data_IF_762659638302
#
_entry.id   IF_762659638302
#
_cell.length_a   1.000
_cell.length_b   1.000
_cell.length_c   1.000
_cell.angle_alpha   90.00
_cell.angle_beta   90.00
_cell.angle_gamma   90.00
#
_symmetry.space_group_name_H-M   'P 1'
#
loop_
_entity.id
_entity.type
_entity.pdbx_description
1 polymer ?
#
# COMPACT_ATOMS: atom_id res chain seq x y z
N UNK A 1 9.10 22.75 -21.18
CA UNK A 1 8.24 21.59 -20.87
C UNK A 1 6.86 21.78 -21.35
N UNK A 2 6.89 20.15 -21.21
CA UNK A 2 5.27 19.81 -22.00
C UNK A 2 4.37 19.72 -21.62
N UNK A 3 3.38 20.07 -21.70
CA UNK A 3 1.96 20.27 -20.53
C UNK A 3 1.39 18.54 -21.10
N UNK A 4 1.34 18.16 -19.96
CA UNK A 4 0.35 17.02 -19.49
C UNK A 4 -0.54 16.70 -18.61
N UNK A 5 -1.14 15.88 -19.05
CA UNK A 5 -2.88 15.72 -17.88
C UNK A 5 -2.26 15.08 -16.37
N UNK A 6 -1.79 14.29 -16.51
CA UNK A 6 -0.88 13.72 -14.86
C UNK A 6 0.35 13.28 -15.22
N UNK A 7 0.77 13.06 -13.83
CA UNK A 7 2.07 12.51 -13.17
C UNK A 7 2.17 11.27 -12.11
N UNK A 8 2.15 10.28 -12.33
CA UNK A 8 2.45 9.08 -11.89
C UNK A 8 3.58 8.76 -11.12
N UNK A 9 3.72 8.76 -9.99
CA UNK A 9 5.40 8.86 -9.18
C UNK A 9 5.10 7.43 -8.28
N UNK A 10 6.36 6.34 -8.39
CA UNK A 10 6.15 5.29 -7.85
C UNK A 10 7.33 4.69 -8.06
N UNK A 11 7.06 3.50 -7.11
CA UNK A 11 8.38 2.40 -7.64
C UNK A 11 7.70 1.12 -8.76
N UNK A 12 8.70 0.89 -8.99
CA UNK A 12 8.11 -0.33 -10.81
C UNK A 12 7.62 -1.05 -10.22
N UNK A 13 7.47 -1.93 -8.85
CA UNK A 13 6.07 -2.75 -8.07
C UNK A 13 4.59 -2.35 -7.89
N UNK A 14 5.10 -0.91 -7.78
CA UNK A 14 3.77 -0.28 -7.80
C UNK A 14 3.22 0.33 -9.18
N UNK A 15 3.86 0.97 -9.79
CA UNK A 15 3.55 1.19 -10.91
C UNK A 15 2.79 -0.02 -11.81
N UNK A 16 3.74 -1.51 -12.25
CA UNK A 16 3.18 -2.21 -12.05
C UNK A 16 2.15 -2.38 -12.15
N UNK A 17 1.45 -2.36 -11.20
CA UNK A 17 -0.39 -2.36 -10.48
C UNK A 17 -1.17 -1.63 -11.42
N UNK A 18 -0.74 -0.96 -12.40
CA UNK A 18 -1.49 -0.23 -13.18
C UNK A 18 -1.09 -0.45 -14.34
N UNK A 19 -0.32 -1.42 -15.20
CA UNK A 19 -0.11 -1.53 -16.10
C UNK A 19 -0.93 -2.50 -16.93
N UNK A 20 -1.90 -2.61 -16.59
CA UNK A 20 -3.22 -3.22 -17.44
C UNK A 20 -3.52 -2.10 -17.87
N UNK A 21 -3.91 -0.44 -17.48
CA UNK A 21 -4.26 0.13 -17.92
C UNK A 21 -3.58 1.60 -18.51
N UNK A 22 -2.03 1.15 -18.92
CA UNK A 22 -1.31 2.18 -20.03
C UNK A 22 -1.62 2.07 -21.24
N UNK A 23 -2.30 1.46 -21.69
CA UNK A 23 -2.68 1.17 -23.53
C UNK A 23 -3.86 2.10 -23.18
N UNK A 24 -3.42 3.52 -23.51
CA UNK A 24 -4.95 4.64 -23.99
C UNK A 24 -5.14 5.81 -22.65
N UNK A 25 -4.01 6.19 -21.88
CA UNK A 25 -3.85 6.96 -21.64
C UNK A 25 -3.14 8.11 -22.18
N UNK A 26 -3.02 9.14 -23.10
CA UNK A 26 -2.74 9.99 -23.53
C UNK A 26 -2.90 10.70 -22.25
N UNK A 27 -1.59 11.58 -22.24
CA UNK A 27 -0.79 12.93 -21.30
C UNK A 27 -0.69 12.22 -20.29
N UNK A 28 -0.63 11.17 -19.59
CA UNK A 28 0.22 10.69 -18.53
C UNK A 28 1.53 10.28 -18.34
N UNK A 29 1.93 10.99 -17.59
CA UNK A 29 3.67 10.30 -17.62
C UNK A 29 4.24 9.40 -15.97
N UNK A 30 4.46 8.46 -16.53
CA UNK A 30 4.94 7.62 -15.60
C UNK A 30 6.30 7.42 -14.77
N UNK A 31 6.71 7.85 -13.81
CA UNK A 31 7.79 8.52 -13.25
C UNK A 31 8.19 7.67 -11.72
N UNK A 32 9.65 7.13 -11.64
CA UNK A 32 10.51 6.36 -10.99
C UNK A 32 10.89 7.11 -9.76
N UNK A 33 10.95 6.44 -8.62
CA UNK A 33 11.86 7.96 -7.61
C UNK A 33 13.35 7.00 -8.11
N UNK A 34 14.40 8.08 -7.71
CA UNK A 34 15.79 7.73 -8.08
C UNK A 34 16.23 6.64 -6.92
N UNK A 35 16.61 5.77 -7.77
CA UNK A 35 17.51 4.72 -7.18
C UNK A 35 18.82 5.41 -7.03
N UNK A 36 19.13 5.69 -5.18
CA UNK A 36 20.42 6.70 -5.26
C UNK A 36 21.26 5.41 -5.71
N UNK A 37 22.43 5.97 -5.78
CA UNK A 37 23.40 5.23 -6.37
C UNK A 37 23.47 3.91 -5.65
N UNK A 38 23.24 2.79 -5.78
CA UNK A 38 23.71 1.91 -4.92
C UNK A 38 25.67 1.94 -4.73
N UNK A 39 26.12 2.37 -3.99
CA UNK A 39 27.46 2.82 -3.01
C UNK A 39 28.43 1.75 -3.76
N UNK A 40 29.15 2.00 -4.39
CA UNK A 40 30.41 1.01 -5.45
C UNK A 40 30.65 0.13 -4.29
N UNK A 41 30.33 -0.65 -4.09
CA UNK A 41 31.16 -1.54 -3.07
C UNK A 41 31.22 -2.68 -2.79
N UNK A 42 31.55 -3.37 -3.69
CA UNK A 42 32.12 -5.02 -4.11
C UNK A 42 31.20 -5.70 -4.56
N UNK A 43 31.47 -6.41 -5.89
CA UNK A 43 30.46 -8.16 -6.24
C UNK A 43 30.91 -9.36 -5.00
N UNK A 44 30.32 -9.61 -4.52
CA UNK A 44 30.00 -11.09 -4.04
C UNK A 44 29.63 -12.24 -4.91
N UNK A 45 30.33 -12.96 -5.68
CA UNK A 45 29.89 -13.86 -6.45
C UNK A 45 29.15 -14.77 -5.63
N UNK A 46 28.11 -15.10 -6.28
CA UNK A 46 27.82 -16.59 -5.51
C UNK A 46 26.04 -16.97 -6.51
N UNK A 47 26.29 -18.71 -6.78
CA UNK A 47 25.99 -18.95 -7.77
C UNK A 47 24.35 -19.15 -8.41
N UNK A 48 24.40 -18.91 -9.81
CA UNK A 48 22.75 -18.37 -10.32
C UNK A 48 22.35 -20.42 -9.73
N UNK A 49 21.31 -20.31 -9.16
CA UNK A 49 20.48 -21.05 -9.27
C UNK A 49 18.94 -20.72 -10.48
N UNK A 50 18.90 -21.83 -11.15
CA UNK A 50 17.89 -21.02 -12.31
C UNK A 50 16.47 -21.45 -11.94
N UNK A 51 15.83 -20.73 -11.92
CA UNK A 51 13.97 -20.11 -11.35
C UNK A 51 13.77 -19.92 -12.74
N UNK A 52 13.39 -20.82 -13.53
CA UNK A 52 12.22 -20.09 -14.80
C UNK A 52 11.07 -19.69 -14.20
N UNK A 53 10.73 -19.00 -15.32
CA UNK A 53 9.11 -18.47 -15.26
C UNK A 53 8.51 -17.66 -14.46
N UNK A 54 8.46 -16.77 -14.50
CA UNK A 54 7.85 -15.32 -13.88
C UNK A 54 7.79 -13.94 -14.74
N UNK A 55 6.60 -14.02 -14.98
CA UNK A 55 6.38 -12.76 -16.18
C UNK A 55 6.76 -11.97 -16.01
N UNK A 56 8.40 -11.27 -15.88
CA UNK A 56 8.47 -9.91 -15.34
C UNK A 56 8.27 -8.81 -16.63
N UNK A 57 6.82 -8.66 -15.89
CA UNK A 57 6.16 -7.24 -16.70
C UNK A 57 6.85 -6.39 -16.38
N UNK A 58 7.92 -5.73 -17.52
CA UNK A 58 9.22 -4.53 -17.27
C UNK A 58 8.03 -3.31 -17.86
N UNK A 59 7.62 -2.60 -17.47
CA UNK A 59 7.58 -1.27 -17.52
C UNK A 59 8.72 -0.52 -18.18
N UNK A 60 8.41 -0.53 -19.70
CA UNK A 60 9.37 0.55 -20.54
C UNK A 60 9.28 1.58 -20.34
N UNK A 61 10.22 2.53 -20.66
CA UNK A 61 9.99 4.12 -20.64
C UNK A 61 9.48 4.92 -19.16
N UNK A 62 9.91 4.34 -18.11
CA UNK A 62 10.32 4.73 -16.74
C UNK A 62 11.17 6.07 -16.60
N UNK A 63 10.57 7.41 -16.25
CA UNK A 63 11.42 8.51 -16.30
C UNK A 63 11.94 8.29 -14.90
N UNK A 64 12.84 9.47 -14.50
CA UNK A 64 12.93 9.20 -12.83
C UNK A 64 12.18 10.63 -13.03
N UNK A 65 11.96 10.51 -11.11
CA UNK A 65 10.92 11.49 -11.25
C UNK A 65 11.88 12.86 -11.23
N UNK A 66 12.99 13.44 -11.19
CA UNK A 66 13.78 14.13 -11.44
C UNK A 66 13.73 14.40 -13.12
N UNK A 67 13.90 13.92 -13.86
CA UNK A 67 13.39 14.23 -15.54
C UNK A 67 12.50 14.73 -15.67
N UNK A 68 11.41 14.36 -14.77
CA UNK A 68 9.86 14.19 -15.20
C UNK A 68 9.77 15.30 -14.74
N UNK A 69 10.28 15.81 -13.97
CA UNK A 69 9.61 17.41 -13.15
C UNK A 69 10.56 18.41 -13.85
N UNK A 70 11.53 18.21 -14.43
CA UNK A 70 12.10 18.82 -15.62
C UNK A 70 11.59 19.36 -16.61
N UNK A 71 11.35 18.02 -17.80
CA UNK A 71 10.59 17.94 -19.03
C UNK A 71 9.42 18.38 -19.19
N UNK A 72 8.22 18.02 -17.61
CA UNK A 72 6.86 18.19 -17.77
C UNK A 72 6.25 19.50 -16.76
N UNK A 73 4.97 19.58 -17.34
CA UNK A 73 4.26 20.41 -16.47
C UNK A 73 2.87 19.43 -16.37
N UNK A 74 2.47 18.60 -15.00
CA UNK A 74 1.42 18.41 -15.01
C UNK A 74 0.67 19.19 -13.93
N UNK A 75 -0.94 18.67 -14.93
CA UNK A 75 -2.19 19.22 -14.63
C UNK A 75 -2.34 18.71 -12.55
N UNK A 76 -2.24 17.64 -12.31
CA UNK A 76 -2.45 16.53 -11.55
C UNK A 76 -1.08 15.40 -11.61
N UNK A 77 -0.80 15.70 -9.94
CA UNK A 77 0.13 14.30 -9.51
C UNK A 77 0.12 13.96 -8.37
N UNK A 78 -0.23 12.09 -8.39
CA UNK A 78 -0.20 11.21 -7.83
C UNK A 78 1.38 10.21 -6.79
N UNK A 79 1.73 10.42 -5.72
CA UNK A 79 2.69 9.36 -5.09
C UNK A 79 2.00 8.73 -4.72
N UNK A 80 2.60 7.14 -4.83
CA UNK A 80 2.01 6.03 -5.18
C UNK A 80 3.46 5.16 -4.30
N UNK A 81 4.66 6.00 -4.45
CA UNK A 81 5.36 5.37 -3.04
C UNK A 81 6.44 6.12 -2.49
N UNK A 82 6.55 6.12 -1.22
CA UNK A 82 7.16 7.64 -0.80
C UNK A 82 8.91 6.90 -0.87
N UNK A 83 9.64 8.05 -0.69
CA UNK A 83 11.28 8.33 -1.17
C UNK A 83 11.54 9.24 -0.72
N UNK A 84 12.70 9.45 -0.58
CA UNK A 84 13.80 10.58 -0.24
C UNK A 84 13.99 11.66 -1.04
N UNK A 85 12.93 12.83 -0.75
CA UNK A 85 12.82 13.77 -1.39
C UNK A 85 11.47 14.53 -1.57
N UNK A 86 10.64 13.01 -1.73
CA UNK A 86 8.94 13.11 -1.75
C UNK A 86 8.50 14.80 -1.66
N UNK A 87 8.97 14.79 -0.07
CA UNK A 87 8.21 16.00 0.32
C UNK A 87 8.46 17.56 -0.07
N UNK A 88 9.50 17.53 -0.39
CA UNK A 88 10.07 18.85 -1.17
C UNK A 88 9.46 18.81 -2.94
N UNK A 89 9.37 17.77 -3.62
CA UNK A 89 8.79 17.24 -4.82
C UNK A 89 7.47 17.57 -4.83
N UNK A 90 6.91 17.22 -3.61
CA UNK A 90 5.44 17.51 -3.64
C UNK A 90 5.00 19.08 -2.72
N UNK A 91 5.69 19.56 -2.59
CA UNK A 91 5.77 20.90 -2.41
C UNK A 91 6.11 21.98 -3.36
N UNK A 92 7.19 21.51 -4.20
CA UNK A 92 6.97 22.17 -5.57
C UNK A 92 6.10 22.06 -6.06
N UNK A 93 5.55 20.78 -6.42
CA UNK A 93 4.24 20.69 -6.97
C UNK A 93 3.10 21.19 -6.86
N UNK A 94 2.84 21.43 -5.98
CA UNK A 94 1.35 22.76 -4.88
C UNK A 94 1.87 23.70 -5.24
N UNK A 95 2.99 24.52 -5.11
CA UNK A 95 3.83 25.82 -5.26
C UNK A 95 3.10 25.84 -7.14
N UNK A 96 3.34 24.92 -7.57
CA UNK A 96 3.37 25.31 -9.24
C UNK A 96 2.16 25.08 -9.66
N UNK A 97 1.19 25.00 -8.38
CA UNK A 97 -0.89 25.06 -9.07
C UNK A 97 -1.13 23.98 -9.19
N UNK A 98 -0.37 22.82 -8.91
CA UNK A 98 -0.61 20.93 -9.59
C UNK A 98 -1.42 20.91 -7.87
N UNK A 99 -2.38 19.87 -9.06
CA UNK A 99 -3.52 19.31 -7.83
C UNK A 99 -2.54 17.86 -7.42
N UNK A 100 -2.14 17.47 -6.05
CA UNK A 100 -1.73 16.79 -5.71
C UNK A 100 -1.84 15.83 -4.99
N UNK A 101 -1.79 14.59 -4.78
CA UNK A 101 -2.16 13.29 -3.71
C UNK A 101 -1.31 12.28 -3.36
N UNK A 102 -1.07 11.60 -2.21
CA UNK A 102 -0.54 10.79 -1.95
C UNK A 102 -1.24 9.09 -1.34
N UNK A 103 -0.47 8.18 -1.67
CA UNK A 103 -1.35 7.14 -1.28
C UNK A 103 -0.96 6.77 -0.03
N UNK A 104 -0.67 7.40 1.22
CA UNK A 104 -0.34 7.38 2.39
C UNK A 104 0.50 8.68 2.86
N UNK A 105 0.63 8.54 4.20
CA UNK A 105 0.58 10.36 4.68
C UNK A 105 2.53 10.90 4.18
N UNK A 106 2.15 11.86 4.35
CA UNK A 106 4.33 12.17 3.89
C UNK A 106 4.89 11.70 5.16
N UNK A 107 6.27 11.04 4.95
CA UNK A 107 7.51 10.86 5.95
C UNK A 107 7.87 12.30 6.79
N UNK A 108 7.96 13.52 5.97
CA UNK A 108 8.27 14.50 7.09
C UNK A 108 7.34 15.74 7.07
N UNK A 109 7.05 15.94 8.56
CA UNK A 109 6.01 16.77 8.46
C UNK A 109 6.54 18.45 8.07
N UNK A 110 6.23 18.35 6.34
CA UNK A 110 6.07 19.99 5.52
C UNK A 110 5.51 20.78 6.70
N UNK A 111 6.10 21.34 6.91
CA UNK A 111 4.91 23.18 7.55
C UNK A 111 3.69 23.33 7.22
N UNK A 112 2.91 23.50 7.02
CA UNK A 112 1.74 24.30 6.09
C UNK A 112 1.04 23.57 5.38
N UNK A 113 1.93 21.99 5.34
CA UNK A 113 1.09 21.34 3.67
C UNK A 113 0.41 20.30 3.96
N UNK A 114 -0.86 20.33 4.29
CA UNK A 114 -1.69 19.08 3.94
C UNK A 114 -2.09 18.53 2.36
N UNK A 115 -1.57 18.00 2.38
CA UNK A 115 -1.77 16.86 0.91
C UNK A 115 -2.75 15.85 0.98
N UNK A 116 -3.82 16.01 0.10
CA UNK A 116 -4.68 14.62 0.36
C UNK A 116 -4.26 13.59 0.48
N UNK A 117 -4.74 12.47 1.12
CA UNK A 117 -4.72 11.11 0.85
C UNK A 117 -5.67 10.38 -0.54
N UNK A 118 -5.23 9.68 -1.31
CA UNK A 118 -6.17 8.73 -1.74
C UNK A 118 -5.97 7.46 -1.25
N UNK A 119 -7.37 6.41 -1.10
CA UNK A 119 -7.02 5.37 -0.79
C UNK A 119 -6.93 4.34 -1.83
N UNK A 120 -5.55 4.02 -2.41
CA UNK A 120 -5.64 3.53 -3.55
C UNK A 120 -6.10 1.84 -3.55
N UNK A 121 -6.32 1.37 -1.98
CA UNK A 121 -6.53 -0.05 -2.42
C UNK A 121 -8.27 -0.15 -2.51
N UNK A 122 -8.81 0.94 -2.66
CA UNK A 122 -10.65 0.63 -2.98
C UNK A 122 -10.37 0.44 -4.84
N UNK A 123 -8.91 1.24 -5.16
CA UNK A 123 -9.37 0.63 -6.69
C UNK A 123 -8.54 -1.14 -7.26
N UNK A 124 -8.68 -1.31 -6.08
CA UNK A 124 -8.08 -3.07 -6.40
C UNK A 124 -8.95 -4.02 -6.46
N UNK A 125 -8.94 -4.36 -7.08
CA UNK A 125 -10.36 -5.36 -7.97
C UNK A 125 -10.55 -6.23 -6.40
N UNK A 126 -9.57 -7.22 -6.18
CA UNK A 126 -9.53 -8.17 -4.77
C UNK A 126 -10.25 -8.11 -3.76
N UNK A 127 -9.35 -6.58 -3.17
CA UNK A 127 -10.12 -5.79 -2.15
C UNK A 127 -11.37 -5.82 -2.49
N UNK A 128 -12.24 -4.58 -3.02
CA UNK A 128 -13.23 -4.85 -3.97
C UNK A 128 -14.27 -6.09 -3.86
N UNK A 129 -14.12 -7.09 -4.47
CA UNK A 129 -14.87 -7.88 -4.19
C UNK A 129 -15.00 -8.72 -3.17
N UNK A 130 -13.74 -8.81 -2.37
CA UNK A 130 -13.36 -9.21 -0.90
C UNK A 130 -14.62 -8.15 -0.24
N UNK A 131 -14.33 -7.08 -0.01
CA UNK A 131 -15.36 -6.63 0.76
C UNK A 131 -17.24 -6.48 0.23
N UNK A 132 -17.36 -6.40 -1.36
CA UNK A 132 -18.38 -6.97 -1.77
C UNK A 132 -18.96 -8.18 -0.92
N UNK A 133 -18.12 -9.24 -1.36
CA UNK A 133 -18.40 -10.34 -0.23
C UNK A 133 -18.37 -10.61 0.92
N UNK A 134 -17.87 -9.91 1.78
CA UNK A 134 -18.15 -9.12 3.43
C UNK A 134 -19.56 -8.81 3.58
N UNK A 135 -20.00 -7.98 2.76
CA UNK A 135 -21.39 -7.81 2.82
C UNK A 135 -22.70 -8.39 2.61
N UNK A 136 -22.02 -9.84 2.23
CA UNK A 136 -23.93 -11.01 2.11
C UNK A 136 -24.05 -11.37 3.27
N UNK A 137 -25.31 -11.38 3.53
CA UNK A 137 -25.96 -11.78 4.89
C UNK A 137 -25.37 -13.34 4.95
N UNK A 138 -24.87 -14.35 4.35
CA UNK A 138 -24.16 -15.60 5.09
C UNK A 138 -23.40 -15.36 5.44
N UNK A 139 -22.41 -14.06 4.96
CA UNK A 139 -21.09 -14.07 5.66
C UNK A 139 -20.79 -13.94 7.51
N UNK A 140 -21.78 -12.99 7.92
CA UNK A 140 -22.14 -12.60 9.14
C UNK A 140 -20.99 -11.55 8.77
N UNK A 141 -20.81 -11.57 10.58
CA UNK A 141 -20.00 -10.62 11.07
C UNK A 141 -18.60 -10.72 11.07
N UNK A 142 -17.75 -9.66 10.96
CA UNK A 142 -16.04 -10.43 10.75
C UNK A 142 -15.57 -10.40 12.36
N UNK A 143 -14.68 -11.47 12.49
CA UNK A 143 -13.97 -11.95 13.68
C UNK A 143 -12.82 -11.73 13.67
N UNK A 144 -12.44 -12.02 12.48
CA UNK A 144 -10.77 -12.46 12.29
C UNK A 144 -10.49 -12.14 10.87
N UNK A 145 -9.23 -10.99 10.67
CA UNK A 145 -8.75 -11.04 9.44
C UNK A 145 -6.88 -11.31 9.41
N UNK A 146 -6.24 -12.01 8.09
CA UNK A 146 -5.46 -12.25 8.38
C UNK A 146 -4.71 -10.90 7.08
N UNK A 147 -3.94 -10.45 6.78
CA UNK A 147 -3.26 -10.14 5.53
C UNK A 147 -2.05 -10.00 5.67
N UNK A 148 -0.97 -10.39 4.52
CA UNK A 148 0.42 -10.86 3.90
C UNK A 148 0.65 -9.59 3.14
N UNK A 149 1.61 -8.39 3.00
CA UNK A 149 2.14 -7.41 2.27
C UNK A 149 3.35 -8.09 2.07
N UNK A 150 4.31 -7.87 0.35
CA UNK A 150 5.42 -7.63 0.81
C UNK A 150 5.77 -6.19 -0.32
N UNK A 151 5.82 -5.50 0.17
CA UNK A 151 6.25 -4.24 -0.09
C UNK A 151 7.86 -4.07 -0.60
N UNK A 152 8.40 -3.61 -1.82
CA UNK A 152 9.68 -4.03 -2.69
C UNK A 152 9.92 -2.06 -1.57
N UNK A 153 11.74 -2.24 -1.60
CA UNK A 153 12.06 -0.85 -0.81
C UNK A 153 12.63 -1.10 0.30
N UNK A 154 12.90 0.22 1.16
CA UNK A 154 13.21 0.76 2.51
C UNK A 154 12.31 0.53 3.48
N UNK A 155 12.75 1.37 4.72
CA UNK A 155 11.87 1.53 5.78
C UNK A 155 10.85 2.65 5.40
N UNK A 156 10.62 3.18 4.67
CA UNK A 156 9.41 3.71 3.99
C UNK A 156 8.31 3.59 3.64
N UNK A 157 8.69 2.37 2.46
CA UNK A 157 7.89 1.68 1.65
C UNK A 157 7.03 0.63 2.55
N UNK A 158 7.88 -0.20 3.75
CA UNK A 158 7.45 -0.55 4.38
C UNK A 158 6.03 -0.07 5.31
N UNK A 159 6.55 1.00 6.01
CA UNK A 159 5.55 1.78 6.56
C UNK A 159 4.02 2.34 5.95
N UNK A 160 4.58 2.76 4.35
CA UNK A 160 2.81 3.05 3.66
C UNK A 160 2.32 1.20 3.60
N UNK A 161 3.22 0.61 3.68
CA UNK A 161 2.49 -0.46 3.53
C UNK A 161 1.55 -0.80 4.84
N UNK A 162 2.47 -0.39 5.93
CA UNK A 162 1.45 -0.96 7.26
C UNK A 162 0.35 0.48 7.15
N UNK A 163 0.30 1.34 7.27
CA UNK A 163 -0.73 2.74 7.02
C UNK A 163 -2.09 1.67 6.20
N UNK A 164 -1.56 1.60 4.89
CA UNK A 164 -2.48 0.67 3.75
C UNK A 164 -3.08 -0.62 4.30
N UNK A 165 -2.35 -1.30 5.07
CA UNK A 165 -2.64 -2.56 6.12
C UNK A 165 -3.81 -2.15 6.76
N UNK A 166 -3.52 -1.22 7.67
CA UNK A 166 -4.34 -1.11 8.46
C UNK A 166 -5.90 -0.36 8.26
N UNK A 167 -5.84 0.86 7.05
CA UNK A 167 -6.59 1.39 6.54
C UNK A 167 -7.84 -0.19 6.08
N UNK A 168 -7.10 -0.96 4.99
CA UNK A 168 -7.88 -2.40 4.15
C UNK A 168 -8.64 -2.65 5.95
N UNK A 169 -7.83 -3.04 6.93
CA UNK A 169 -8.07 -4.03 7.92
C UNK A 169 -9.75 -2.69 8.77
N UNK A 170 -9.85 -1.89 9.05
CA UNK A 170 -10.94 -1.23 9.30
C UNK A 170 -12.09 -0.83 8.47
N UNK A 171 -11.59 -1.57 6.99
CA UNK A 171 -12.85 -1.36 6.35
C UNK A 171 -13.25 -2.87 5.92
N UNK A 172 -12.77 -3.47 5.81
CA UNK A 172 -13.07 -4.87 5.80
C UNK A 172 -13.40 -5.68 7.04
N UNK A 173 -13.03 -4.88 8.42
CA UNK A 173 -13.55 -5.53 9.63
C UNK A 173 -14.95 -4.68 9.69
N UNK A 174 -15.35 -3.61 9.24
CA UNK A 174 -16.57 -2.62 9.44
C UNK A 174 -16.49 -2.05 10.70
N UNK A 175 -15.45 -2.19 11.64
CA UNK A 175 -15.12 -1.64 12.86
C UNK A 175 -13.42 -0.53 12.92
N UNK A 176 -13.47 0.46 13.82
CA UNK A 176 -12.38 0.91 13.90
C UNK A 176 -11.24 0.22 14.50
N UNK A 177 -9.42 0.78 14.38
CA UNK A 177 -8.58 -0.40 14.96
C UNK A 177 -9.14 0.57 17.00
N UNK A 178 -8.74 -0.40 17.87
CA UNK A 178 -9.16 -0.09 19.43
C UNK A 178 -7.44 -0.50 20.00
N UNK A 179 -6.75 -1.59 19.27
CA UNK A 179 -5.61 -2.09 20.23
C UNK A 179 -4.74 -2.42 19.02
N UNK A 180 -3.34 -2.19 19.00
CA UNK A 180 -2.32 -2.56 17.92
C UNK A 180 -0.80 -3.27 18.80
N UNK A 181 -0.88 -4.80 18.82
CA UNK A 181 0.54 -5.09 19.35
C UNK A 181 1.36 -5.18 18.12
N UNK A 182 2.29 -4.70 17.80
CA UNK A 182 3.71 -4.48 17.05
C UNK A 182 5.33 -5.38 17.49
N UNK A 183 5.24 -6.16 16.80
CA UNK A 183 6.60 -6.87 16.93
C UNK A 183 7.41 -6.29 15.42
N UNK A 184 8.66 -6.00 15.15
CA UNK A 184 9.47 -5.87 14.54
C UNK A 184 10.65 -6.37 14.43
N UNK A 185 11.49 -7.15 13.17
CA UNK A 185 12.20 -7.70 13.36
C UNK A 185 12.97 -7.70 12.57
N UNK A 186 14.87 -7.02 12.32
CA UNK A 186 15.46 -6.74 11.60
C UNK A 186 15.82 -5.64 11.22
N UNK A 187 16.07 -5.18 10.26
CA UNK A 187 16.61 -3.59 9.13
C UNK A 187 16.24 -3.68 7.76
N UNK A 188 15.66 -2.50 7.44
CA UNK A 188 15.66 -2.35 6.13
C UNK A 188 16.55 -2.65 5.31
N UNK A 189 16.48 -3.17 3.94
CA UNK A 189 15.14 -3.04 3.21
C UNK A 189 14.78 -5.43 4.17
N UNK A 190 15.59 -5.38 5.06
CA UNK A 190 14.89 -6.90 5.70
C UNK A 190 14.37 -6.61 6.71
N UNK A 191 13.16 -5.73 7.04
CA UNK A 191 12.48 -5.09 8.34
C UNK A 191 11.30 -6.56 7.89
N UNK A 192 11.21 -7.13 8.82
CA UNK A 192 9.95 -7.90 9.09
C UNK A 192 9.14 -7.34 9.94
N UNK A 193 7.59 -6.93 9.98
CA UNK A 193 6.72 -6.51 10.55
C UNK A 193 5.44 -7.37 10.86
N UNK A 194 5.41 -7.15 12.12
CA UNK A 194 4.30 -8.15 12.54
C UNK A 194 3.29 -7.53 13.33
N UNK A 195 1.67 -7.81 13.30
CA UNK A 195 0.66 -6.72 13.78
C UNK A 195 -0.16 -7.34 13.88
N UNK A 196 -0.28 -7.61 15.54
CA UNK A 196 -1.64 -7.91 16.07
C UNK A 196 -2.39 -6.99 16.27
N UNK A 197 -3.85 -7.05 15.70
CA UNK A 197 -4.80 -5.85 16.30
C UNK A 197 -6.23 -6.67 16.43
N UNK A 198 -7.00 -5.63 17.32
CA UNK A 198 -8.28 -5.77 17.87
C UNK A 198 -8.31 -4.38 17.54
N UNK A 199 -9.93 -4.69 16.91
CA UNK A 199 -11.24 -3.57 16.75
C UNK A 199 -12.23 -3.04 17.74
N UNK A 200 -12.91 -2.25 18.00
CA UNK A 200 -14.18 -1.56 18.80
C UNK A 200 -15.42 -3.22 19.01
N UNK A 201 -15.51 -3.68 17.91
CA UNK A 201 -16.54 -4.97 17.90
C UNK A 201 -15.87 -6.36 18.18
N UNK A 202 -14.61 -5.97 18.76
CA UNK A 202 -13.58 -7.60 19.27
C UNK A 202 -13.17 -8.03 18.55
N UNK A 203 -13.49 -7.84 17.31
CA UNK A 203 -13.15 -8.52 16.36
C UNK A 203 -11.30 -8.28 16.11
N UNK A 204 -10.28 -9.78 15.79
CA UNK A 204 -9.15 -9.46 15.75
C UNK A 204 -8.37 -9.59 14.42
N UNK A 205 -7.07 -9.35 14.61
CA UNK A 205 -6.48 -10.11 13.19
C UNK A 205 -4.83 -9.58 13.38
N UNK A 206 -4.07 -10.01 12.11
CA UNK A 206 -2.64 -10.07 12.20
C UNK A 206 -2.48 -9.36 10.68
N UNK A 207 -2.03 -8.61 10.90
CA UNK A 207 -0.78 -8.17 9.52
C UNK A 207 0.49 -7.81 9.49
N UNK A 208 1.13 -8.93 8.21
CA UNK A 208 2.59 -9.27 8.30
C UNK A 208 2.64 -8.58 6.97
N UNK A 209 3.67 -7.70 7.32
CA UNK A 209 4.86 -6.90 6.60
C UNK A 209 6.10 -7.67 5.91
N UNK A 210 6.00 -8.30 5.27
CA UNK A 210 7.55 -8.97 4.38
C UNK A 210 8.16 -8.58 4.05
N UNK A 211 9.53 -9.31 4.02
CA UNK A 211 10.75 -8.65 3.21
C UNK A 211 11.10 -8.08 2.33
N UNK A 212 10.57 -9.16 1.51
CA UNK A 212 11.21 -9.79 -0.17
C UNK A 212 10.55 -9.42 -1.36
N UNK A 213 9.71 -8.17 -1.37
CA UNK A 213 8.71 -7.69 -2.68
C UNK A 213 8.44 -8.91 -3.69
N UNK A 214 8.19 -10.20 -3.23
CA UNK A 214 8.31 -11.31 -4.15
C UNK A 214 6.84 -11.09 -4.43
N UNK A 215 6.25 -10.38 -3.97
CA UNK A 215 4.20 -10.63 -4.31
C UNK A 215 3.93 -9.05 -5.02
N UNK A 216 3.38 -9.40 -5.93
CA UNK A 216 2.51 -7.73 -6.53
C UNK A 216 1.09 -7.70 -5.75
N UNK A 217 0.57 -8.90 -5.18
CA UNK A 217 -0.24 -8.73 -4.47
C UNK A 217 -0.52 -8.99 -2.91
N UNK A 218 -1.45 -8.83 -1.99
CA UNK A 218 -1.61 -9.06 -0.82
C UNK A 218 -2.01 -10.64 -0.79
N UNK A 219 -2.11 -11.52 0.59
CA UNK A 219 -2.49 -12.49 0.48
C UNK A 219 -3.60 -11.99 1.65
N UNK A 220 -4.69 -12.15 1.73
CA UNK A 220 -6.07 -11.68 2.18
C UNK A 220 -6.98 -12.99 2.65
N UNK A 221 -6.74 -13.16 3.78
CA UNK A 221 -7.41 -14.16 4.54
C UNK A 221 -8.74 -13.55 6.08
N UNK A 222 -10.22 -13.26 5.83
CA UNK A 222 -11.12 -12.85 5.93
C UNK A 222 -12.32 -14.08 6.80
N UNK A 223 -12.15 -13.93 8.08
CA UNK A 223 -13.57 -15.30 8.47
C UNK A 223 -14.58 -14.05 9.21
N UNK A 224 -16.09 -14.46 8.73
CA UNK A 224 -16.79 -14.08 9.34
C UNK A 224 -17.93 -14.87 10.58
N UNK A 225 -18.65 -14.80 11.09
CA UNK A 225 -19.80 -16.04 11.66
C UNK A 225 -20.07 -16.83 11.01
N UNK A 226 -20.66 -16.68 9.56
CA UNK A 226 -21.00 -17.63 8.64
C UNK A 226 -19.98 -18.36 7.67
N UNK A 227 -18.75 -17.75 7.62
CA UNK A 227 -18.00 -18.66 6.93
C UNK A 227 -16.64 -17.76 6.75
N UNK A 228 -15.97 -17.99 5.41
CA UNK A 228 -14.64 -17.45 5.36
C UNK A 228 -14.30 -17.18 3.58
N UNK A 229 -13.37 -15.97 3.80
CA UNK A 229 -13.27 -15.56 2.57
C UNK A 229 -11.63 -15.75 2.32
N UNK A 230 -11.14 -15.87 1.23
CA UNK A 230 -9.50 -16.14 0.74
C UNK A 230 -9.56 -15.62 -0.65
N UNK A 231 -8.30 -14.80 -0.37
CA UNK A 231 -7.37 -14.18 -1.78
C UNK A 231 -7.03 -16.33 -2.07
N UNK A 232 -7.20 -16.71 -3.35
CA UNK A 232 -6.53 -17.89 -3.69
C UNK A 232 -5.05 -17.74 -3.98
N UNK A 233 -3.78 -18.16 -3.98
CA UNK A 233 -2.76 -18.34 -3.92
C UNK A 233 -2.27 -18.37 -5.73
N UNK A 234 -3.16 -19.64 -5.99
CA UNK A 234 -3.05 -20.02 -7.58
C UNK A 234 -3.98 -19.02 -8.33
N UNK A 235 -4.37 -18.53 -8.06
CA UNK A 235 -5.64 -17.32 -8.90
C UNK A 235 -5.37 -15.89 -8.47
N UNK A 236 -4.71 -15.67 -7.36
CA UNK A 236 -5.24 -13.88 -6.51
C UNK A 236 -6.19 -13.59 -6.58
N UNK A 237 -7.29 -14.19 -6.00
CA UNK A 237 -8.71 -14.00 -6.18
C UNK A 237 -9.73 -14.47 -5.05
N UNK A 238 -10.55 -13.70 -4.77
CA UNK A 238 -11.29 -13.42 -3.10
C UNK A 238 -12.01 -15.15 -3.54
N UNK A 239 -12.02 -16.24 -3.00
CA UNK A 239 -13.04 -17.31 -3.02
C UNK A 239 -13.72 -17.38 -1.55
N UNK A 240 -15.31 -17.49 -1.76
CA UNK A 240 -16.07 -17.67 -0.40
C UNK A 240 -15.55 -19.31 0.21
N UNK A 241 -15.81 -19.62 1.07
CA UNK A 241 -15.89 -20.99 1.93
C UNK A 241 -16.58 -20.76 2.81
N UNK A 242 -17.94 -21.52 2.47
CA UNK A 242 -19.39 -21.51 3.26
C UNK A 242 -20.02 -22.59 2.92
N UNK A 243 -21.37 -22.75 3.95
CA UNK A 243 -22.35 -23.47 3.81
C UNK A 243 -23.04 -24.09 2.16
N UNK A 244 -23.20 -22.65 1.62
CA UNK A 244 -23.47 -22.21 0.48
C UNK A 244 -22.61 -22.18 -0.87
N UNK A 245 -22.51 -22.77 -2.11
CA UNK A 245 -21.40 -22.88 -2.39
C UNK A 245 -20.69 -22.57 -3.38
N UNK A 246 -19.12 -23.10 -3.85
CA UNK A 246 -18.09 -22.13 -4.52
C UNK A 246 -18.52 -21.48 -5.56
N UNK A 247 -18.09 -19.60 -5.25
CA UNK A 247 -18.16 -18.85 -6.10
C UNK A 247 -16.72 -18.27 -6.41
N UNK A 248 -16.49 -18.24 -7.83
CA UNK A 248 -15.18 -17.79 -8.38
C UNK A 248 -15.54 -17.10 -9.57
N UNK A 249 -15.59 -15.32 -9.42
CA UNK A 249 -15.49 -14.56 -10.56
C UNK A 249 -14.08 -14.55 -11.37
N UNK A 250 -13.11 -15.23 -12.02
CA UNK A 250 -12.33 -14.51 -12.32
C UNK A 250 -12.48 -13.00 -12.64
N UNK A 251 -11.45 -12.07 -12.18
CA UNK A 251 -11.30 -10.95 -12.25
C UNK A 251 -9.99 -10.21 -12.31
N UNK A 252 -10.39 -8.96 -13.56
CA UNK A 252 -8.39 -8.52 -13.95
C UNK A 252 -7.86 -8.01 -12.55
N UNK A 253 -6.15 -8.04 -12.25
CA UNK A 253 -5.63 -7.92 -11.54
C UNK A 253 -5.19 -6.36 -11.17
N UNK A 254 -5.49 -5.73 -12.31
CA UNK A 254 -4.98 -3.85 -12.49
C UNK A 254 -5.35 -3.06 -11.39
N UNK A 255 -5.16 -2.19 -11.62
CA UNK A 255 -5.52 -0.83 -10.44
C UNK A 255 -5.85 0.44 -11.74
N UNK A 256 -7.33 0.96 -11.71
CA UNK A 256 -7.90 1.99 -12.46
C UNK A 256 -7.26 3.38 -11.79
N UNK A 257 -6.25 4.00 -12.46
CA UNK A 257 -5.37 5.72 -12.52
C UNK A 257 -6.84 6.49 -12.42
N UNK A 258 -8.00 6.29 -13.06
CA UNK A 258 -8.78 7.43 -13.01
C UNK A 258 -9.29 7.68 -11.40
N UNK A 259 -9.87 6.20 -10.95
CA UNK A 259 -10.03 6.08 -9.21
C UNK A 259 -9.57 7.08 -8.39
N UNK A 260 -8.32 7.17 -8.38
CA UNK A 260 -7.38 7.87 -7.62
C UNK A 260 -7.68 9.23 -7.32
N UNK A 261 -8.66 9.51 -8.60
CA UNK A 261 -9.06 11.03 -8.45
C UNK A 261 -10.59 11.07 -8.51
N UNK A 262 -11.16 10.39 -7.94
CA UNK A 262 -12.34 10.72 -7.48
C UNK A 262 -12.63 10.76 -6.06
N UNK A 263 -13.55 11.24 -6.01
CA UNK A 263 -13.80 12.23 -4.51
C UNK A 263 -13.86 11.48 -2.95
N UNK A 264 -14.52 9.97 -3.37
CA UNK A 264 -14.63 9.21 -2.94
C UNK A 264 -13.30 8.16 -2.45
N UNK A 265 -11.91 8.52 -3.32
CA UNK A 265 -10.93 8.27 -2.78
C UNK A 265 -10.26 8.76 -2.20
N UNK A 266 -10.66 9.90 -1.43
CA UNK A 266 -9.87 10.69 -0.84
C UNK A 266 -10.23 10.38 1.02
N UNK A 267 -9.21 10.66 1.44
CA UNK A 267 -9.09 10.12 3.28
C UNK A 267 -8.75 11.48 3.68
N UNK A 268 -9.67 11.97 4.41
CA UNK A 268 -9.30 12.54 5.88
C UNK A 268 -8.83 11.81 7.08
N UNK A 269 -7.75 12.18 7.55
CA UNK A 269 -7.34 11.69 8.71
C UNK A 269 -7.65 12.69 9.95
N UNK A 270 -8.22 12.18 10.67
CA UNK A 270 -8.69 12.97 12.16
C UNK A 270 -6.93 13.34 12.67
N UNK A 271 -7.06 14.53 13.29
CA UNK A 271 -5.50 14.45 14.23
C UNK A 271 -5.37 13.42 15.19
N UNK A 272 -6.23 12.76 15.75
CA UNK A 272 -6.01 11.72 16.41
C UNK A 272 -5.42 10.15 15.71
N UNK A 273 -5.91 10.15 14.48
CA UNK A 273 -5.64 8.85 13.73
C UNK A 273 -4.05 9.18 12.97
N UNK A 274 -3.87 10.99 13.04
CA UNK A 274 -2.61 11.24 11.92
C UNK A 274 -1.55 10.44 13.40
N UNK A 275 -2.01 11.00 15.12
CA UNK A 275 -1.06 10.65 15.82
C UNK A 275 -0.95 9.33 15.92
N UNK A 276 -1.79 8.66 15.72
CA UNK A 276 -1.98 7.12 16.10
C UNK A 276 -1.16 6.23 14.95
N UNK A 277 -0.85 6.92 14.10
CA UNK A 277 0.05 6.10 12.85
C UNK A 277 1.52 6.49 12.59
N UNK A 278 1.87 8.03 13.40
CA UNK A 278 2.88 8.57 13.45
C UNK A 278 3.48 7.70 14.91
N UNK A 279 2.73 6.89 15.89
CA UNK A 279 3.18 6.09 16.99
C UNK A 279 3.35 5.61 16.70
N UNK A 280 2.71 4.46 15.55
CA UNK A 280 2.59 3.56 15.03
C UNK A 280 4.42 3.43 14.28
N UNK A 281 4.56 3.85 13.67
CA UNK A 281 6.17 4.09 12.95
C UNK A 281 7.15 4.05 14.58
N UNK A 282 6.78 4.79 15.05
CA UNK A 282 7.96 5.04 16.46
C UNK A 282 8.17 3.41 17.02
N UNK A 283 6.61 3.01 17.64
CA UNK A 283 6.86 1.41 17.83
C UNK A 283 7.38 0.54 16.80
N UNK A 284 7.19 0.11 15.30
CA UNK A 284 8.02 -0.56 14.64
C UNK A 284 9.15 -0.36 14.49
N UNK A 285 9.98 0.93 15.06
CA UNK A 285 11.42 1.40 15.24
C UNK A 285 11.93 1.34 16.44
N UNK A 286 11.13 1.14 17.55
CA UNK A 286 11.56 0.80 19.21
C UNK A 286 11.58 -0.53 18.68
N UNK A 287 10.42 -1.33 18.52
CA UNK A 287 10.12 -2.52 18.66
C UNK A 287 11.67 -3.71 17.63
N UNK A 288 11.63 -2.84 16.67
CA UNK A 288 13.47 -3.42 15.77
C UNK A 288 14.49 -3.49 16.72
N UNK A 289 14.71 -2.15 17.26
CA UNK A 289 15.43 -2.26 17.91
C UNK A 289 16.02 -2.93 19.50
N UNK A 290 14.73 -2.64 20.39
CA UNK A 290 14.67 -3.51 21.78
C UNK A 290 14.08 -5.44 21.39
N UNK A 291 13.50 -5.41 20.52
CA UNK A 291 12.97 -6.63 19.94
C UNK A 291 12.16 -6.85 20.96
N UNK A 292 11.64 -6.39 21.72
CA UNK A 292 10.22 -6.15 22.29
C UNK A 292 9.00 -6.11 21.90
N UNK A 293 7.85 -6.78 21.67
CA UNK A 293 6.52 -6.38 21.40
C UNK A 293 5.77 -4.87 21.97
N UNK A 294 5.35 -4.03 21.48
CA UNK A 294 5.15 -2.62 21.73
C UNK A 294 3.48 -2.47 21.26
N UNK A 295 2.68 -2.19 22.23
CA UNK A 295 0.82 -2.43 22.38
C UNK A 295 0.70 -1.29 22.70
N UNK A 296 -0.27 -0.44 21.25
CA UNK A 296 -0.76 0.53 20.91
C UNK A 296 -2.34 0.74 21.37
N UNK A 297 -2.97 1.65 22.13
CA UNK A 297 -3.93 1.84 22.30
C UNK A 297 -4.77 3.18 21.54
N UNK A 298 -5.99 2.95 21.19
CA UNK A 298 -6.54 4.23 19.98
C UNK A 298 -8.17 3.98 20.47
N UNK A 299 -8.93 5.28 20.62
CA UNK A 299 -8.15 6.59 20.77
C UNK A 299 -7.60 6.21 22.47
N UNK A 300 -6.28 6.91 22.28
CA UNK A 300 -5.86 6.81 23.80
C UNK A 300 -6.55 7.05 24.71
N UNK A 301 -6.65 6.13 25.75
CA UNK A 301 -7.23 6.62 26.89
C UNK A 301 -6.59 7.66 27.66
#
# INVERSE_FOLDING_TARGET
MKQIDGLVIGSRQVLALFQEYTEGQDGMVFARPDAGRPNAGRPNAGPRGSAQGSASGTVQGLETVRDALDAYRPRQAVFLSPYRGMAADAARLVENGVDVRTAGPLPVRTRNLEIPITDIHRSEPGFRAMLEASRHADFGEPVYLRLISSPEGGQWQKWWCVFQSCRKAEVLMDSPLRRVYVAAAGTAPRLHISITLKTHRDSTGHLLVAPNGSRLQDDLFLVGTGGTLADDPLFNQPGMYGKSEYHMPIRPAGRCLASLWGNEALIALSADERRFYLDLLRAIGDSSRSRSGICLEYPAA
#
